data_IF_289435114693
#
_entry.id   IF_289435114693
#
_cell.length_a   1.000
_cell.length_b   1.000
_cell.length_c   1.000
_cell.angle_alpha   90.00
_cell.angle_beta   90.00
_cell.angle_gamma   90.00
#
_symmetry.space_group_name_H-M   'P 1'
#
loop_
_entity.id
_entity.type
_entity.pdbx_description
1 polymer ?
#
# COMPACT_ATOMS: atom_id res chain seq x y z
N UNK A 1 8.99 0.45 -18.51
CA UNK A 1 9.56 0.72 -16.98
C UNK A 1 9.49 -0.61 -16.09
N UNK A 2 9.28 -0.75 -15.07
CA UNK A 2 9.06 -2.14 -14.30
C UNK A 2 9.02 -3.23 -15.06
N UNK A 3 7.56 -2.71 -15.75
CA UNK A 3 6.32 -3.61 -16.30
C UNK A 3 7.22 -5.09 -17.17
N UNK A 4 8.48 -4.13 -18.17
CA UNK A 4 9.05 -5.21 -19.04
C UNK A 4 10.48 -5.70 -18.36
N UNK A 5 10.46 -5.86 -16.67
CA UNK A 5 11.37 -6.22 -16.22
C UNK A 5 10.83 -7.10 -15.06
N UNK A 6 9.72 -7.16 -14.79
CA UNK A 6 8.95 -8.11 -13.83
C UNK A 6 8.60 -9.17 -14.45
N UNK A 7 8.33 -10.69 -13.94
CA UNK A 7 7.77 -11.72 -14.16
C UNK A 7 6.47 -11.38 -13.44
N UNK A 8 5.12 -11.03 -13.66
CA UNK A 8 3.77 -10.90 -12.54
C UNK A 8 3.21 -12.42 -12.91
N UNK A 9 2.77 -13.27 -11.80
CA UNK A 9 2.44 -15.04 -11.47
C UNK A 9 1.21 -14.45 -10.87
N UNK A 10 0.05 -14.35 -11.53
CA UNK A 10 -1.48 -14.31 -10.72
C UNK A 10 -1.80 -15.54 -9.61
N UNK A 11 -1.62 -15.62 -8.84
CA UNK A 11 -2.50 -16.64 -7.78
C UNK A 11 -3.87 -16.23 -7.62
N UNK A 12 -4.95 -17.47 -7.95
CA UNK A 12 -6.10 -17.68 -7.22
C UNK A 12 -6.04 -17.52 -6.05
N UNK A 13 -6.70 -16.87 -5.19
CA UNK A 13 -7.14 -16.10 -3.97
C UNK A 13 -8.23 -17.70 -3.55
N UNK A 14 -8.96 -18.41 -4.31
CA UNK A 14 -9.88 -19.44 -4.03
C UNK A 14 -9.67 -20.87 -4.18
N UNK A 15 -8.41 -20.80 -4.65
CA UNK A 15 -7.60 -22.35 -5.24
C UNK A 15 -6.05 -21.89 -5.66
N UNK A 16 -5.61 -21.65 -4.06
CA UNK A 16 -4.38 -21.21 -4.15
C UNK A 16 -3.19 -22.72 -4.77
N UNK A 17 -2.37 -22.45 -5.48
CA UNK A 17 -1.47 -23.68 -5.85
C UNK A 17 -0.27 -23.98 -4.73
N UNK A 18 -0.08 -25.05 -4.20
CA UNK A 18 0.55 -26.03 -3.02
C UNK A 18 2.06 -25.27 -3.39
N UNK A 19 2.62 -24.82 -4.47
CA UNK A 19 3.93 -24.77 -4.86
C UNK A 19 4.19 -23.35 -4.24
N UNK A 20 3.02 -22.58 -4.45
CA UNK A 20 3.36 -21.16 -3.56
C UNK A 20 3.56 -20.81 -2.04
N UNK A 21 3.28 -21.26 -1.49
CA UNK A 21 2.91 -21.90 0.32
C UNK A 21 4.49 -22.56 0.16
N UNK A 22 4.38 -23.50 -0.65
CA UNK A 22 5.98 -24.67 -0.36
C UNK A 22 7.09 -24.06 -0.42
N UNK A 23 7.38 -23.27 -1.69
CA UNK A 23 8.27 -22.87 -2.20
C UNK A 23 8.88 -21.48 -2.64
N UNK A 24 7.36 -20.57 -2.56
CA UNK A 24 7.68 -18.88 -2.75
C UNK A 24 7.30 -18.49 -1.16
N UNK A 25 6.56 -18.59 -0.58
CA UNK A 25 6.25 -17.68 0.52
C UNK A 25 5.32 -18.30 1.36
N UNK A 26 5.73 -18.93 2.35
CA UNK A 26 4.80 -20.00 3.34
C UNK A 26 3.87 -19.22 4.19
N UNK A 27 4.01 -17.92 4.05
CA UNK A 27 2.20 -17.24 4.90
C UNK A 27 1.64 -17.32 4.08
N UNK A 28 1.56 -17.77 2.97
CA UNK A 28 0.54 -17.84 2.04
C UNK A 28 -0.45 -17.09 1.45
N UNK A 29 0.20 -15.46 1.87
CA UNK A 29 -0.47 -14.31 1.38
C UNK A 29 0.15 -13.98 0.14
N UNK A 30 -0.63 -13.04 0.01
CA UNK A 30 -0.54 -12.03 -1.58
C UNK A 30 -0.53 -10.31 -1.06
N UNK A 31 0.24 -9.38 -1.32
CA UNK A 31 1.68 -9.72 -2.27
C UNK A 31 2.53 -10.17 -1.83
N UNK A 32 3.39 -11.21 -2.50
CA UNK A 32 4.73 -11.51 -2.20
C UNK A 32 5.85 -11.17 -3.30
N UNK A 33 7.04 -10.60 -3.34
CA UNK A 33 7.81 -10.94 -4.17
C UNK A 33 9.46 -11.28 -4.59
N UNK A 34 9.83 -11.96 -4.91
CA UNK A 34 11.27 -12.40 -5.17
C UNK A 34 11.93 -11.29 -6.16
N UNK A 35 13.19 -11.34 -5.55
CA UNK A 35 14.51 -10.14 -6.31
C UNK A 35 15.66 -11.00 -5.53
N UNK A 36 16.46 -11.08 -6.26
CA UNK A 36 17.69 -11.79 -5.94
C UNK A 36 17.86 -13.13 -4.76
N UNK A 37 17.27 -13.89 -5.22
CA UNK A 37 17.08 -15.31 -4.27
C UNK A 37 16.42 -14.94 -3.00
N UNK A 38 16.12 -13.67 -2.65
CA UNK A 38 14.88 -13.11 -1.10
C UNK A 38 13.73 -13.19 -1.62
N UNK A 39 12.56 -13.89 -0.65
CA UNK A 39 11.52 -13.56 -0.86
C UNK A 39 11.44 -12.61 -0.08
N UNK A 40 10.39 -11.36 -0.07
CA UNK A 40 9.47 -10.56 0.35
C UNK A 40 8.12 -10.46 0.49
N UNK A 41 7.55 -10.61 1.80
CA UNK A 41 5.88 -10.30 1.82
C UNK A 41 5.75 -8.91 2.44
N UNK A 42 4.57 -8.79 2.86
CA UNK A 42 4.11 -7.55 3.60
C UNK A 42 4.02 -6.15 2.52
N UNK A 43 2.49 -6.08 2.48
CA UNK A 43 2.39 -4.99 1.31
C UNK A 43 3.37 -4.03 1.02
N UNK A 44 3.44 -3.23 2.42
CA UNK A 44 4.12 -1.42 2.66
C UNK A 44 5.55 -2.46 2.47
N UNK A 45 6.06 -3.03 2.94
CA UNK A 45 7.47 -3.35 2.44
C UNK A 45 7.79 -3.83 1.28
N UNK A 46 7.20 -4.56 0.77
CA UNK A 46 7.09 -4.38 -0.87
C UNK A 46 7.59 -2.99 -1.65
N UNK A 47 6.59 -1.92 -0.69
CA UNK A 47 6.40 -0.65 -1.63
C UNK A 47 7.60 -0.14 -1.74
N UNK A 48 8.38 0.17 -0.26
CA UNK A 48 9.39 0.42 -0.24
C UNK A 48 10.94 -0.34 -0.97
N UNK A 49 10.75 -1.54 -0.67
CA UNK A 49 11.88 -2.16 -1.63
C UNK A 49 11.48 -1.74 -3.11
N UNK A 50 10.48 -2.18 -3.61
CA UNK A 50 10.35 -0.85 -5.15
C UNK A 50 11.06 -0.02 -5.37
N UNK A 51 10.89 0.95 -4.41
CA UNK A 51 11.04 2.27 -4.57
C UNK A 51 13.02 2.67 -4.20
N UNK A 52 13.10 1.49 -3.69
CA UNK A 52 14.29 1.52 -3.04
C UNK A 52 15.89 0.96 -4.03
N UNK A 53 15.31 -0.03 -4.89
CA UNK A 53 15.84 -1.30 -5.66
C UNK A 53 15.81 -1.08 -7.03
N UNK A 54 14.70 -0.16 -7.30
CA UNK A 54 14.71 -0.15 -9.26
C UNK A 54 14.12 1.35 -9.86
N UNK A 55 15.27 1.47 -10.75
CA UNK A 55 14.74 2.65 -11.39
C UNK A 55 13.22 3.47 -11.57
N UNK A 56 13.54 4.82 -10.88
CA UNK A 56 12.05 5.24 -11.04
C UNK A 56 11.70 6.79 -10.65
N UNK A 57 10.56 7.40 -10.52
CA UNK A 57 10.26 8.34 -9.41
C UNK A 57 10.33 8.02 -8.16
N UNK A 58 10.54 8.66 -7.05
CA UNK A 58 10.33 8.34 -5.87
C UNK A 58 9.17 8.54 -5.51
N UNK A 59 8.58 7.60 -4.93
CA UNK A 59 7.28 7.36 -4.25
C UNK A 59 7.07 8.29 -3.06
N UNK A 60 7.86 8.86 -2.59
CA UNK A 60 7.99 9.71 -1.35
C UNK A 60 8.79 11.09 -1.81
N UNK A 61 8.16 12.21 -1.15
CA UNK A 61 8.73 13.83 -1.87
C UNK A 61 10.29 14.04 -0.77
N UNK A 62 11.12 14.63 -1.20
CA UNK A 62 11.96 14.86 -0.58
C UNK A 62 11.43 15.80 0.75
N UNK A 63 10.39 16.80 0.44
CA UNK A 63 10.26 17.52 0.98
C UNK A 63 9.58 17.14 2.65
N UNK A 64 10.54 17.45 3.78
CA UNK A 64 10.37 16.42 5.13
C UNK A 64 8.79 16.47 5.92
N UNK A 65 8.10 17.75 5.81
CA UNK A 65 6.81 17.94 5.76
C UNK A 65 6.03 16.68 5.38
N UNK A 66 6.26 16.99 3.93
CA UNK A 66 5.02 16.06 3.21
C UNK A 66 5.64 14.22 3.63
N UNK A 67 6.96 14.33 3.92
CA UNK A 67 7.70 12.62 4.26
C UNK A 67 6.94 12.26 5.27
N UNK A 68 6.56 13.05 6.60
CA UNK A 68 5.87 12.78 8.13
C UNK A 68 4.77 12.59 7.94
N UNK A 69 4.06 13.44 7.06
CA UNK A 69 2.94 13.36 6.85
C UNK A 69 2.31 11.72 5.84
N UNK A 70 3.13 11.40 5.23
CA UNK A 70 3.21 10.37 4.35
C UNK A 70 3.11 9.21 5.15
N UNK A 71 3.82 9.44 6.46
CA UNK A 71 4.12 8.16 7.51
C UNK A 71 2.80 8.36 8.46
N UNK A 72 3.03 9.06 8.63
CA UNK A 72 1.37 10.01 9.44
C UNK A 72 -0.18 8.77 8.91
N UNK A 73 -0.51 9.21 7.82
CA UNK A 73 -1.09 8.69 6.51
C UNK A 73 -1.50 7.36 6.57
N UNK A 74 0.02 6.96 6.35
CA UNK A 74 0.34 5.41 6.12
C UNK A 74 -0.50 4.90 7.17
N UNK A 75 -0.16 4.85 8.46
CA UNK A 75 -0.34 4.70 9.50
C UNK A 75 -1.55 4.46 10.34
N UNK A 76 -1.85 5.81 9.96
CA UNK A 76 -3.75 6.01 10.31
C UNK A 76 -4.69 5.28 9.07
N UNK A 77 -3.91 4.80 8.07
CA UNK A 77 -4.57 4.28 7.11
C UNK A 77 -4.36 2.24 7.40
N UNK A 78 -3.23 2.19 7.82
CA UNK A 78 -3.01 0.38 8.66
C UNK A 78 -3.75 0.91 9.96
N UNK A 79 -3.92 1.22 10.57
CA UNK A 79 -4.27 0.74 12.29
C UNK A 79 -6.02 1.65 12.29
N UNK A 80 -6.18 1.80 11.39
CA UNK A 80 -7.60 2.68 11.39
C UNK A 80 -8.75 3.14 10.83
N UNK A 81 -7.92 3.51 9.27
CA UNK A 81 -9.19 3.29 8.12
C UNK A 81 -9.74 2.23 7.63
N UNK A 82 -8.73 1.57 7.18
CA UNK A 82 -9.08 -0.22 6.54
C UNK A 82 -9.64 -0.95 7.37
N UNK A 83 -9.11 -0.71 9.07
CA UNK A 83 -9.84 -2.12 10.18
C UNK A 83 -11.55 -1.44 9.61
N UNK A 84 -11.36 -0.15 10.11
CA UNK A 84 -13.20 0.12 10.51
C UNK A 84 -13.96 0.27 9.46
N UNK A 85 -13.40 0.91 8.12
CA UNK A 85 -14.02 0.29 6.81
C UNK A 85 -14.82 -1.16 6.35
N UNK A 86 -13.42 -2.10 6.92
CA UNK A 86 -13.86 -3.20 7.06
C UNK A 86 -14.53 -3.94 7.69
N UNK A 87 -14.51 -3.43 9.12
CA UNK A 87 -15.82 -4.07 9.93
C UNK A 87 -16.78 -2.65 9.22
N UNK A 88 -17.33 -1.70 8.52
CA UNK A 88 -18.64 -1.22 8.30
C UNK A 88 -19.17 -2.20 7.37
N UNK A 89 -18.78 -2.92 6.49
CA UNK A 89 -19.02 -4.05 5.62
C UNK A 89 -20.18 -4.90 5.96
N UNK A 90 -19.82 -5.45 7.63
CA UNK A 90 -20.81 -6.56 7.79
C UNK A 90 -21.77 -5.74 9.07
N UNK A 91 -22.06 -4.34 9.01
CA UNK A 91 -23.00 -3.61 9.50
C UNK A 91 -23.22 -2.22 8.63
N UNK A 92 -24.06 -1.31 9.04
CA UNK A 92 -24.13 0.11 8.55
C UNK A 92 -22.89 0.50 8.63
N UNK A 93 -22.39 0.90 6.91
CA UNK A 93 -21.28 1.66 7.06
C UNK A 93 -21.52 2.97 7.01
N UNK A 94 -22.21 3.80 7.10
CA UNK A 94 -22.82 5.13 7.12
C UNK A 94 -22.33 5.73 8.64
N UNK A 95 -22.93 4.58 9.57
CA UNK A 95 -22.46 4.68 11.12
C UNK A 95 -21.20 4.37 11.65
N UNK A 96 -20.80 3.85 10.74
CA UNK A 96 -18.91 3.16 11.19
C UNK A 96 -18.06 3.88 11.01
N UNK A 97 -17.97 4.26 9.24
CA UNK A 97 -17.10 4.50 8.55
C UNK A 97 -16.86 6.54 8.52
N UNK A 98 -17.95 6.68 8.36
CA UNK A 98 -17.76 8.35 8.01
C UNK A 98 -17.01 9.13 8.48
N UNK A 99 -16.61 9.50 9.84
CA UNK A 99 -15.91 9.82 10.48
C UNK A 99 -14.34 9.52 9.84
N UNK A 100 -13.90 7.82 9.18
CA UNK A 100 -12.96 7.77 8.73
C UNK A 100 -12.85 8.42 7.40
N UNK A 101 -13.92 8.48 6.61
CA UNK A 101 -13.60 9.13 4.92
C UNK A 101 -13.56 10.68 5.88
N UNK A 102 -14.53 11.22 6.61
CA UNK A 102 -14.24 12.74 6.64
C UNK A 102 -12.10 13.21 7.20
N UNK A 103 -11.80 12.32 7.65
CA UNK A 103 -10.60 11.95 8.13
C UNK A 103 -9.99 12.50 6.89
N UNK A 104 -10.18 11.22 5.69
CA UNK A 104 -9.22 11.45 4.31
C UNK A 104 -9.56 12.52 3.61
N UNK A 105 -10.45 13.55 3.68
CA UNK A 105 -11.38 14.47 2.67
C UNK A 105 -10.23 15.54 3.69
N UNK A 106 -10.05 15.84 4.87
CA UNK A 106 -9.43 16.85 5.66
C UNK A 106 -7.75 16.49 5.20
N UNK A 107 -7.32 15.40 5.10
CA UNK A 107 -6.09 15.01 4.76
C UNK A 107 -5.54 15.18 3.42
N UNK A 108 -6.91 15.04 2.33
CA UNK A 108 -6.40 15.90 0.94
C UNK A 108 -6.27 16.97 0.73
N UNK A 109 -7.08 17.95 1.74
CA UNK A 109 -7.00 19.05 1.50
C UNK A 109 -5.62 19.75 2.10
N UNK A 110 -4.60 18.96 2.47
CA UNK A 110 -3.52 19.74 3.49
C UNK A 110 -2.78 20.11 2.44
N UNK A 111 -2.33 19.60 1.49
CA UNK A 111 -1.43 20.70 0.60
C UNK A 111 -2.26 20.80 -0.79
N UNK A 112 -1.88 22.00 -1.31
CA UNK A 112 -2.70 22.61 -2.68
C UNK A 112 -1.94 22.14 -3.65
N UNK A 113 -0.71 21.89 -3.64
CA UNK A 113 -0.37 21.87 -5.27
C UNK A 113 -0.53 20.71 -6.19
N UNK A 114 -1.40 19.93 -5.58
CA UNK A 114 -1.85 18.69 -6.72
C UNK A 114 -2.93 18.27 -6.16
N UNK A 115 -3.63 17.23 -6.80
CA UNK A 115 -4.41 16.58 -6.66
C UNK A 115 -4.50 15.60 -5.51
N UNK A 116 -3.19 15.22 -4.92
CA UNK A 116 -2.65 14.17 -4.26
C UNK A 116 -2.77 14.49 -3.04
N UNK A 117 -3.00 13.51 -2.18
CA UNK A 117 -2.62 13.68 -0.69
C UNK A 117 -1.15 14.06 0.14
N UNK A 118 -0.69 14.14 -0.83
CA UNK A 118 0.94 14.69 -0.41
C UNK A 118 1.12 16.52 -1.51
N UNK A 119 0.19 16.29 -2.20
CA UNK A 119 -0.19 17.74 -3.13
C UNK A 119 0.55 17.07 -4.23
N UNK A 120 1.58 15.89 -5.06
CA UNK A 120 2.09 15.24 -6.19
C UNK A 120 1.69 13.59 -5.77
N UNK A 121 1.75 12.85 -6.70
CA UNK A 121 1.80 11.48 -6.63
C UNK A 121 3.13 11.24 -6.30
N UNK A 122 4.12 11.46 -7.04
CA UNK A 122 5.49 11.28 -6.65
C UNK A 122 6.57 12.45 -7.63
N UNK A 123 7.80 12.05 -7.14
CA UNK A 123 8.20 13.04 -7.79
C UNK A 123 9.33 12.62 -9.15
#
# INVERSE_FOLDING_TARGET
GLQDKIKLVPIDLKNRPDWYKEKVYPTNKVPSMEHNNKVIGESLDLVKYVDSNFEGPSLLPDDPEKRKFAEELIAYSDTTFVPEVYRSFAKDARTLAGAQFDYLEKALLKFDDGPFFLGQFSQ
#
